data_IF_727255619054
#
_entry.id   IF_727255619054
#
_cell.length_a   1.000
_cell.length_b   1.000
_cell.length_c   1.000
_cell.angle_alpha   90.00
_cell.angle_beta   90.00
_cell.angle_gamma   90.00
#
_symmetry.space_group_name_H-M   'P 1'
#
loop_
_entity.id
_entity.type
_entity.pdbx_description
1 polymer ?
#
# COMPACT_ATOMS: atom_id res chain seq x y z
N UNK A 1 -36.03 65.25 -25.82
CA UNK A 1 -36.08 64.18 -26.47
C UNK A 1 -35.32 63.10 -26.24
N UNK A 2 -34.94 62.19 -25.79
CA UNK A 2 -34.14 61.23 -25.17
C UNK A 2 -33.59 60.07 -25.62
N UNK A 3 -32.58 59.70 -26.51
CA UNK A 3 -32.46 58.67 -27.55
C UNK A 3 -31.72 57.76 -26.51
N UNK A 4 -33.06 56.58 -26.68
CA UNK A 4 -32.03 55.42 -26.15
C UNK A 4 -31.09 54.68 -26.77
N UNK A 5 -29.92 54.48 -26.52
CA UNK A 5 -28.86 53.27 -26.87
C UNK A 5 -29.48 51.91 -26.62
N UNK A 6 -29.95 51.55 -27.75
CA UNK A 6 -29.94 49.86 -27.84
C UNK A 6 -28.99 49.11 -27.41
N UNK A 7 -28.16 48.17 -26.60
CA UNK A 7 -27.09 47.38 -26.63
C UNK A 7 -27.41 46.27 -27.23
N UNK A 8 -26.75 46.50 -27.89
CA UNK A 8 -26.65 44.80 -28.79
C UNK A 8 -26.05 43.79 -28.55
N UNK A 9 -26.66 43.06 -27.38
CA UNK A 9 -26.49 41.58 -27.28
C UNK A 9 -25.92 40.88 -28.44
N UNK A 10 -24.40 41.04 -28.39
CA UNK A 10 -23.57 40.11 -29.10
C UNK A 10 -24.21 38.53 -28.84
N UNK A 11 -24.82 37.89 -29.72
CA UNK A 11 -25.26 36.43 -30.26
C UNK A 11 -24.20 35.09 -30.22
N UNK A 12 -23.42 35.05 -29.11
CA UNK A 12 -22.44 34.13 -29.21
C UNK A 12 -22.72 33.18 -29.93
N UNK A 13 -21.58 32.62 -31.11
CA UNK A 13 -21.90 31.70 -31.89
C UNK A 13 -22.13 29.82 -31.77
N UNK A 14 -23.50 29.28 -31.75
CA UNK A 14 -23.20 27.91 -31.22
C UNK A 14 -22.46 27.47 -31.26
N UNK A 15 -21.30 27.64 -32.22
CA UNK A 15 -20.12 26.32 -32.61
C UNK A 15 -19.30 26.60 -31.29
N UNK A 16 -18.80 28.01 -31.10
CA UNK A 16 -18.14 28.46 -29.61
C UNK A 16 -18.91 27.82 -28.34
N UNK A 17 -19.98 27.91 -28.08
CA UNK A 17 -20.78 27.17 -27.12
C UNK A 17 -20.33 26.21 -26.89
N UNK A 18 -20.59 25.23 -27.97
CA UNK A 18 -20.51 23.23 -28.54
C UNK A 18 -18.99 23.33 -28.06
N UNK A 19 -17.66 23.93 -28.43
CA UNK A 19 -16.74 23.62 -28.29
C UNK A 19 -16.12 24.00 -26.68
N UNK A 20 -16.90 24.99 -26.00
CA UNK A 20 -16.22 24.70 -24.89
C UNK A 20 -17.13 24.64 -23.81
N UNK A 21 -18.25 23.67 -24.18
CA UNK A 21 -18.89 22.72 -23.41
C UNK A 21 -18.06 20.98 -23.60
N UNK A 22 -17.59 20.87 -25.20
CA UNK A 22 -16.90 19.70 -25.09
C UNK A 22 -15.62 19.83 -24.95
N UNK A 23 -14.42 20.65 -24.08
CA UNK A 23 -13.56 21.04 -24.44
C UNK A 23 -13.44 20.83 -22.61
N UNK A 24 -14.76 21.31 -21.55
CA UNK A 24 -15.37 21.32 -20.38
C UNK A 24 -15.37 19.81 -20.24
N UNK A 25 -16.17 19.00 -20.82
CA UNK A 25 -16.28 17.80 -20.84
C UNK A 25 -14.89 16.98 -20.83
N UNK A 26 -13.91 16.82 -21.47
CA UNK A 26 -13.04 16.25 -22.20
C UNK A 26 -11.97 16.40 -20.86
N UNK A 27 -11.70 17.44 -20.21
CA UNK A 27 -11.20 17.82 -19.42
C UNK A 27 -11.70 17.36 -17.97
N UNK A 28 -13.17 17.32 -17.89
CA UNK A 28 -13.44 16.45 -16.75
C UNK A 28 -13.35 15.15 -16.73
N UNK A 29 -13.70 14.65 -18.11
CA UNK A 29 -13.41 13.13 -17.94
C UNK A 29 -11.38 13.17 -17.70
N UNK A 30 -10.69 13.69 -17.77
CA UNK A 30 -9.24 13.80 -17.52
C UNK A 30 -9.03 14.11 -15.98
N UNK A 31 -9.71 14.56 -15.23
CA UNK A 31 -9.58 14.44 -14.07
C UNK A 31 -10.06 13.88 -13.78
N UNK A 32 -11.61 13.05 -13.75
CA UNK A 32 -12.05 12.34 -13.16
C UNK A 32 -11.18 10.70 -13.55
N UNK A 33 -10.48 10.49 -14.53
CA UNK A 33 -9.58 9.29 -15.02
C UNK A 33 -8.19 9.52 -13.80
N UNK A 34 -7.46 10.92 -13.60
CA UNK A 34 -6.31 11.19 -12.91
C UNK A 34 -7.20 11.06 -11.21
N UNK A 35 -8.18 11.46 -10.90
CA UNK A 35 -8.45 11.10 -9.90
C UNK A 35 -8.34 9.90 -9.49
N UNK A 36 -8.88 8.72 -10.04
CA UNK A 36 -9.21 7.15 -9.72
C UNK A 36 -7.54 6.78 -9.38
N UNK A 37 -6.37 7.42 -9.60
CA UNK A 37 -4.78 6.68 -9.67
C UNK A 37 -4.68 6.01 -8.35
N UNK A 38 -5.45 6.91 -7.39
CA UNK A 38 -4.50 6.63 -6.09
C UNK A 38 -5.60 5.80 -4.30
N UNK A 39 -6.75 5.15 -4.43
CA UNK A 39 -7.41 4.70 -3.60
C UNK A 39 -7.07 3.46 -2.87
N UNK A 40 -5.84 3.14 -3.22
CA UNK A 40 -5.60 1.39 -3.07
C UNK A 40 -4.37 1.60 -2.38
N UNK A 41 -3.33 2.58 -1.69
CA UNK A 41 -2.59 2.56 -0.78
C UNK A 41 -2.85 1.75 0.14
N UNK A 42 -2.21 0.42 -0.08
CA UNK A 42 -2.10 -0.03 1.19
C UNK A 42 -1.00 0.39 2.56
N UNK A 43 -1.50 0.05 3.65
CA UNK A 43 -0.40 0.21 5.19
C UNK A 43 0.07 -1.29 5.74
N UNK A 44 1.25 -0.72 5.85
CA UNK A 44 1.75 -1.66 7.17
C UNK A 44 1.58 -1.21 8.37
N UNK A 45 0.07 -1.84 9.40
CA UNK A 45 0.17 -1.81 10.30
C UNK A 45 1.08 -1.30 11.30
N UNK A 46 0.92 -0.35 12.08
CA UNK A 46 2.53 0.01 12.93
C UNK A 46 2.67 -1.29 13.43
N UNK A 47 1.74 -1.55 14.43
CA UNK A 47 2.21 -3.08 15.32
C UNK A 47 2.90 -4.05 14.81
N UNK A 48 2.84 -4.63 13.55
CA UNK A 48 4.28 -4.95 12.92
C UNK A 48 5.31 -4.26 12.32
N UNK A 49 5.03 -3.55 12.04
CA UNK A 49 6.65 -2.36 11.55
C UNK A 49 7.79 -3.04 13.03
N UNK A 50 9.10 -2.91 12.91
CA UNK A 50 9.90 -3.04 13.76
C UNK A 50 10.72 -4.68 13.24
N UNK A 51 11.83 -4.79 14.23
CA UNK A 51 12.39 -5.91 14.13
C UNK A 51 11.84 -7.36 14.53
N UNK A 52 11.52 -8.48 13.70
CA UNK A 52 11.39 -9.56 14.59
C UNK A 52 12.40 -10.81 14.86
N UNK A 53 12.58 -11.36 15.68
CA UNK A 53 13.61 -12.57 16.41
C UNK A 53 12.78 -13.76 16.43
N UNK A 54 13.65 -14.91 16.75
CA UNK A 54 13.19 -16.11 16.86
C UNK A 54 14.50 -16.59 18.21
N UNK A 55 13.75 -17.13 19.65
CA UNK A 55 14.99 -17.69 19.94
C UNK A 55 14.92 -19.47 19.53
N UNK A 56 14.61 -19.97 18.34
CA UNK A 56 15.08 -20.94 17.61
C UNK A 56 16.77 -21.67 17.53
N UNK A 57 17.35 -22.45 17.74
CA UNK A 57 18.69 -22.68 17.86
C UNK A 57 19.02 -22.31 15.95
N UNK A 58 17.85 -22.85 15.13
CA UNK A 58 18.84 -22.50 14.07
C UNK A 58 18.72 -21.04 13.44
N UNK A 59 17.84 -19.93 14.00
CA UNK A 59 17.60 -18.53 13.91
C UNK A 59 18.38 -18.01 14.65
N UNK A 60 19.04 -17.73 15.59
CA UNK A 60 19.98 -16.83 16.57
C UNK A 60 20.35 -16.17 15.85
N UNK A 61 20.94 -16.11 14.23
CA UNK A 61 21.80 -15.06 13.21
C UNK A 61 20.57 -14.52 12.60
N UNK A 62 19.44 -14.16 12.46
CA UNK A 62 18.47 -14.30 11.69
C UNK A 62 17.52 -13.13 11.91
N UNK A 63 16.70 -12.26 11.42
CA UNK A 63 15.58 -11.78 11.75
C UNK A 63 14.67 -11.48 10.26
N UNK A 64 13.72 -11.12 11.15
CA UNK A 64 12.37 -10.56 9.96
C UNK A 64 12.41 -8.93 10.54
N UNK A 65 12.68 -8.02 9.09
CA UNK A 65 12.21 -6.70 9.72
C UNK A 65 10.93 -6.29 8.50
N UNK A 66 9.76 -5.84 9.14
CA UNK A 66 9.10 -5.44 8.37
C UNK A 66 9.29 -3.63 8.70
N UNK A 67 8.87 -3.09 7.56
CA UNK A 67 8.65 -1.48 7.64
C UNK A 67 7.56 -1.25 6.40
N UNK A 68 7.49 0.09 6.60
CA UNK A 68 6.14 0.31 5.64
C UNK A 68 6.12 0.30 4.55
N UNK A 69 7.51 -0.34 3.60
CA UNK A 69 7.88 -0.33 2.35
C UNK A 69 8.42 -1.89 1.86
N UNK A 70 9.16 -2.58 3.05
CA UNK A 70 9.30 -3.74 2.56
C UNK A 70 9.46 -4.75 3.49
N UNK A 71 9.81 -5.97 3.32
CA UNK A 71 9.93 -7.10 4.36
C UNK A 71 11.79 -7.54 4.00
N UNK A 72 12.55 -7.49 5.21
CA UNK A 72 13.85 -7.65 5.05
C UNK A 72 14.21 -8.91 5.83
N UNK A 73 14.79 -9.89 5.02
CA UNK A 73 14.89 -11.25 5.83
C UNK A 73 16.70 -11.22 6.18
N UNK A 74 17.31 -11.08 7.11
CA UNK A 74 18.26 -12.08 7.25
C UNK A 74 18.52 -13.42 7.47
N UNK A 75 19.29 -13.56 6.44
CA UNK A 75 19.48 -15.42 6.45
C UNK A 75 20.69 -15.48 6.73
N UNK A 76 21.60 -14.91 7.43
CA UNK A 76 22.95 -15.13 8.32
C UNK A 76 23.26 -13.77 8.55
N UNK A 77 25.13 -14.39 8.99
CA UNK A 77 25.42 -12.89 9.78
C UNK A 77 25.75 -11.61 8.91
N UNK A 78 25.79 -11.53 7.37
CA UNK A 78 26.14 -11.11 6.43
C UNK A 78 24.86 -10.57 4.90
N UNK A 79 24.15 -11.59 5.23
CA UNK A 79 23.44 -12.18 4.31
C UNK A 79 21.69 -11.37 4.58
N UNK A 80 21.64 -10.35 3.43
CA UNK A 80 20.19 -9.93 4.04
C UNK A 80 19.32 -10.05 2.41
N UNK A 81 18.05 -10.22 2.13
CA UNK A 81 17.21 -10.49 1.27
C UNK A 81 16.00 -9.29 1.36
N UNK A 82 15.57 -8.33 0.85
CA UNK A 82 15.00 -7.20 0.42
C UNK A 82 13.69 -7.53 -0.52
N UNK A 83 12.49 -7.52 0.06
CA UNK A 83 11.35 -7.48 -0.73
C UNK A 83 10.44 -6.57 -0.25
N UNK A 84 10.34 -5.62 -1.54
CA UNK A 84 9.56 -4.61 -1.81
C UNK A 84 7.63 -4.73 -1.52
N UNK A 85 7.38 -4.04 -0.81
CA UNK A 85 6.04 -4.70 -0.50
C UNK A 85 5.06 -3.98 -1.91
N UNK A 86 4.09 -4.68 -2.37
CA UNK A 86 3.04 -3.85 -3.64
C UNK A 86 1.92 -4.42 -3.27
N UNK A 87 1.50 -4.84 -1.98
CA UNK A 87 -0.05 -5.28 -1.49
C UNK A 87 0.44 -6.41 0.14
N UNK A 88 -0.75 -5.67 0.72
CA UNK A 88 -0.98 -6.45 1.97
C UNK A 88 -2.42 -6.73 1.98
N UNK A 89 -2.85 -7.73 2.03
CA UNK A 89 -4.39 -8.45 2.58
C UNK A 89 -3.94 -9.12 4.12
N UNK A 90 -5.64 -8.94 4.86
CA UNK A 90 -5.38 -9.37 6.09
C UNK A 90 -6.90 -9.98 6.22
N UNK A 91 -6.74 -10.90 7.14
CA UNK A 91 -8.23 -11.80 7.77
C UNK A 91 -8.09 -11.94 9.12
N UNK A 92 -9.15 -11.67 9.94
CA UNK A 92 -9.24 -11.97 11.17
C UNK A 92 -9.82 -13.39 11.25
N UNK A 93 -9.15 -14.11 12.41
CA UNK A 93 -9.10 -15.25 12.47
C UNK A 93 -9.44 -15.48 13.76
N UNK A 94 -10.20 -15.75 14.41
CA UNK A 94 -10.41 -15.32 16.31
C UNK A 94 -9.96 -14.56 16.80
N UNK A 95 -8.93 -14.82 17.23
CA UNK A 95 -7.68 -13.91 18.00
C UNK A 95 -6.55 -13.50 17.53
N UNK A 96 -6.43 -14.54 16.05
CA UNK A 96 -5.45 -14.17 15.16
C UNK A 96 -5.72 -13.14 14.00
N UNK A 97 -4.90 -12.54 13.19
CA UNK A 97 -4.55 -12.18 12.20
C UNK A 97 -3.98 -12.73 11.05
N UNK A 98 -4.15 -13.21 9.99
CA UNK A 98 -3.67 -13.99 8.60
C UNK A 98 -3.41 -12.65 7.78
N UNK A 99 -2.11 -12.05 7.60
CA UNK A 99 -1.38 -11.39 6.50
C UNK A 99 -1.14 -12.00 5.26
N UNK A 100 -1.37 -11.63 4.21
CA UNK A 100 -0.96 -11.98 2.77
C UNK A 100 0.14 -10.44 2.22
N UNK A 101 1.04 -10.67 2.77
CA UNK A 101 1.91 -9.69 1.82
C UNK A 101 2.28 -9.77 0.36
N UNK A 102 1.84 -9.19 -0.74
CA UNK A 102 2.68 -9.21 -2.13
C UNK A 102 3.69 -8.53 -2.16
N UNK A 103 4.98 -8.63 -2.36
CA UNK A 103 6.20 -8.30 -2.39
C UNK A 103 6.92 -8.50 -3.92
N UNK A 104 7.89 -7.79 -4.19
CA UNK A 104 8.77 -8.06 -5.29
C UNK A 104 10.14 -7.81 -5.38
N UNK A 105 11.20 -8.79 -5.19
CA UNK A 105 12.24 -8.29 -5.39
C UNK A 105 13.26 -7.24 -5.95
N UNK A 106 14.40 -6.94 -6.36
CA UNK A 106 15.04 -5.24 -7.01
C UNK A 106 15.28 -6.12 -8.51
N UNK A 107 14.79 -7.44 -8.54
CA UNK A 107 14.68 -7.77 -10.06
C UNK A 107 13.33 -8.10 -10.55
N UNK A 108 12.05 -7.21 -9.98
CA UNK A 108 10.50 -7.12 -10.12
C UNK A 108 10.09 -8.93 -10.05
N UNK A 109 10.92 -9.56 -9.58
CA UNK A 109 10.06 -10.88 -9.38
C UNK A 109 9.27 -10.34 -7.85
N UNK A 110 7.89 -11.38 -8.08
CA UNK A 110 6.76 -11.27 -7.31
C UNK A 110 6.87 -12.58 -6.37
N UNK A 111 6.43 -11.83 -5.00
CA UNK A 111 6.35 -13.19 -3.83
C UNK A 111 5.16 -13.10 -3.05
N UNK A 112 5.39 -13.59 -2.45
CA UNK A 112 3.98 -14.17 -1.72
C UNK A 112 4.31 -14.37 -0.27
N UNK A 113 4.35 -13.95 0.88
CA UNK A 113 4.62 -14.09 2.52
C UNK A 113 3.18 -13.87 3.10
N UNK A 114 2.98 -15.45 4.02
CA UNK A 114 1.96 -15.38 4.63
C UNK A 114 2.66 -15.49 5.98
N UNK A 115 1.93 -14.28 6.93
CA UNK A 115 2.38 -14.56 8.06
C UNK A 115 1.12 -14.63 9.46
N UNK A 116 0.88 -15.26 9.95
CA UNK A 116 -0.22 -14.85 10.92
C UNK A 116 0.24 -14.47 12.30
N UNK A 117 -0.52 -13.45 12.57
CA UNK A 117 0.45 -12.46 13.91
C UNK A 117 -1.11 -12.60 14.87
N UNK A 118 -0.42 -12.89 16.29
CA UNK A 118 -1.02 -13.38 17.50
C UNK A 118 -0.80 -11.73 18.22
N UNK A 119 -1.90 -11.18 18.54
CA UNK A 119 -1.13 -9.73 19.64
C UNK A 119 -1.29 -9.98 21.37
N UNK A 120 -1.11 -11.12 21.67
CA UNK A 120 -0.90 -11.17 22.92
C UNK A 120 0.35 -11.31 23.29
N UNK A 121 0.93 -10.54 24.44
CA UNK A 121 2.39 -10.48 25.49
C UNK A 121 3.49 -9.24 24.01
N UNK A 122 2.36 -8.47 23.71
CA UNK A 122 3.31 -7.77 22.40
C UNK A 122 3.16 -8.21 21.43
N UNK A 123 2.82 -9.20 20.69
CA UNK A 123 3.08 -9.70 19.42
C UNK A 123 3.42 -10.63 19.13
N UNK A 124 2.86 -11.92 18.57
CA UNK A 124 3.74 -13.31 17.55
C UNK A 124 3.47 -13.30 16.72
N UNK A 125 4.78 -12.97 15.62
CA UNK A 125 4.51 -13.79 14.34
C UNK A 125 4.93 -15.23 13.86
N UNK A 126 3.84 -15.86 13.06
CA UNK A 126 4.51 -17.22 12.35
C UNK A 126 4.25 -17.40 11.06
N UNK A 127 5.24 -18.43 10.68
CA UNK A 127 5.10 -17.96 9.10
C UNK A 127 4.29 -19.23 8.97
N UNK A 128 3.58 -18.87 7.54
CA UNK A 128 1.84 -20.14 7.41
C UNK A 128 3.16 -21.47 7.11
N UNK A 129 3.99 -21.57 6.49
CA UNK A 129 5.12 -22.72 6.57
C UNK A 129 5.92 -23.19 7.64
N UNK A 130 5.89 -22.32 8.57
CA UNK A 130 6.27 -22.69 9.50
C UNK A 130 5.99 -22.63 11.11
N UNK A 131 4.58 -22.84 11.06
CA UNK A 131 4.09 -22.74 12.89
C UNK A 131 4.30 -22.70 13.90
N UNK A 132 5.59 -23.89 14.16
CA UNK A 132 6.18 -23.77 15.03
C UNK A 132 7.22 -22.74 15.64
N UNK A 133 7.77 -22.09 14.73
CA UNK A 133 8.71 -20.78 15.01
C UNK A 133 8.06 -19.81 15.30
N UNK A 134 8.20 -19.22 16.53
CA UNK A 134 7.61 -17.94 17.29
C UNK A 134 8.42 -16.54 17.04
N UNK A 135 8.48 -15.60 15.80
CA UNK A 135 8.74 -14.67 15.76
C UNK A 135 7.93 -13.71 16.76
N UNK A 136 9.39 -12.52 17.89
CA UNK A 136 8.81 -12.04 18.78
C UNK A 136 9.53 -10.67 18.36
N UNK A 137 8.83 -9.71 19.01
CA UNK A 137 9.49 -8.31 18.18
C UNK A 137 10.41 -8.03 19.58
N UNK A 138 11.74 -7.78 18.42
CA UNK A 138 12.86 -7.17 19.02
C UNK A 138 12.23 -6.49 20.40
N UNK A 139 12.72 -6.31 21.19
CA UNK A 139 12.69 -4.91 22.26
C UNK A 139 13.38 -3.74 21.25
N UNK A 140 13.22 -2.47 22.00
CA UNK A 140 13.39 -1.24 21.28
C UNK A 140 14.52 -0.77 22.29
#
# INVERSE_FOLDING_TARGET
MVKKKQKKIEKKSGKTVFIVTAVALIIGIFIFWAARQDSNRWEVPDYLVGRWISSAPDYQDRYLEINNVSLIFATGPTTVTTYFITGITSIAKGKEIAFTFECKDVQDIAYQFFLNYQPDNGGTLFFKNQPQIKWMKEPS
#
